data_IF_073475804751
#
_entry.id   IF_073475804751
#
_cell.length_a   1.000
_cell.length_b   1.000
_cell.length_c   1.000
_cell.angle_alpha   90.00
_cell.angle_beta   90.00
_cell.angle_gamma   90.00
#
_symmetry.space_group_name_H-M   'P 1'
#
loop_
_entity.id
_entity.type
_entity.pdbx_description
1 polymer ?
#
# COMPACT_ATOMS: atom_id res chain seq x y z
N UNK A 1 11.28 7.98 -14.67
CA UNK A 1 9.82 7.22 -13.70
C UNK A 1 8.87 8.64 -13.60
N UNK A 2 7.80 8.81 -14.41
CA UNK A 2 7.16 9.85 -14.54
C UNK A 2 6.42 9.82 -12.88
N UNK A 3 5.72 9.37 -12.13
CA UNK A 3 4.64 9.61 -10.85
C UNK A 3 5.59 9.03 -9.74
N UNK A 4 7.09 8.21 -9.78
CA UNK A 4 7.79 8.05 -8.19
C UNK A 4 6.28 7.07 -7.53
N UNK A 5 5.93 6.32 -8.13
CA UNK A 5 4.66 5.58 -7.31
C UNK A 5 5.08 4.01 -7.88
N UNK A 6 5.20 2.64 -6.88
CA UNK A 6 5.70 1.86 -7.47
C UNK A 6 4.27 0.98 -6.99
N UNK A 7 3.23 0.14 -7.45
CA UNK A 7 2.44 -0.63 -7.46
C UNK A 7 2.27 -1.75 -8.12
N UNK A 8 2.83 -3.16 -7.81
CA UNK A 8 3.07 -4.61 -8.38
C UNK A 8 1.69 -4.13 -9.21
N UNK A 9 1.40 -4.62 -10.62
CA UNK A 9 0.00 -5.34 -11.00
C UNK A 9 -1.03 -5.89 -10.63
N UNK A 10 -0.10 -6.82 -9.44
CA UNK A 10 -1.01 -8.38 -9.27
C UNK A 10 -1.76 -7.54 -7.94
N UNK A 11 -1.56 -6.38 -7.16
CA UNK A 11 -1.80 -5.75 -6.05
C UNK A 11 -3.71 -5.87 -6.46
N UNK A 12 -4.45 -5.68 -5.39
CA UNK A 12 -5.73 -6.12 -5.11
C UNK A 12 -6.01 -4.55 -4.98
N UNK A 13 -6.42 -3.61 -5.53
CA UNK A 13 -6.93 -2.27 -4.97
C UNK A 13 -8.76 -2.06 -5.49
N UNK A 14 -9.08 -1.31 -4.17
CA UNK A 14 -10.49 -0.62 -4.44
C UNK A 14 -10.80 0.40 -5.44
N UNK A 15 -12.11 1.00 -4.72
CA UNK A 15 -11.98 2.22 -5.36
C UNK A 15 -12.46 3.31 -4.19
N UNK A 16 -12.14 4.22 -4.73
CA UNK A 16 -12.39 5.31 -3.65
C UNK A 16 -10.84 5.81 -2.78
N UNK A 17 -9.75 5.31 -3.70
CA UNK A 17 -8.38 5.86 -3.31
C UNK A 17 -7.63 6.79 -3.44
N UNK A 18 -7.21 7.32 -2.38
CA UNK A 18 -6.67 9.07 -2.09
C UNK A 18 -5.14 8.67 -1.89
N UNK A 19 -4.39 8.94 -3.28
CA UNK A 19 -2.51 9.00 -3.10
C UNK A 19 -1.97 9.95 -2.77
N UNK A 20 -2.25 10.67 -1.28
CA UNK A 20 -1.85 12.05 -1.19
C UNK A 20 -0.07 12.58 -0.99
N UNK A 21 -0.07 13.32 -2.00
CA UNK A 21 1.36 13.27 -2.79
C UNK A 21 2.93 12.10 -3.64
N UNK A 22 1.85 11.14 -3.18
CA UNK A 22 1.94 9.99 -3.84
C UNK A 22 3.60 9.75 -4.02
N UNK A 23 4.71 10.26 -3.75
CA UNK A 23 5.98 10.69 -3.77
C UNK A 23 6.43 9.24 -2.91
N UNK A 24 6.60 7.95 -3.70
CA UNK A 24 7.75 7.15 -2.53
C UNK A 24 6.56 6.54 -2.02
N UNK A 25 5.25 6.09 -2.73
CA UNK A 25 4.62 4.56 -2.37
C UNK A 25 5.19 3.59 -2.90
N UNK A 26 5.12 2.38 -2.47
CA UNK A 26 5.01 1.19 -3.07
C UNK A 26 4.27 0.59 -2.50
N UNK A 27 3.50 -0.34 -3.57
CA UNK A 27 2.85 -1.32 -3.02
C UNK A 27 3.13 -2.64 -3.99
N UNK A 28 3.11 -4.12 -3.14
CA UNK A 28 3.78 -4.88 -3.36
C UNK A 28 2.57 -6.08 -3.70
N UNK A 29 3.10 -7.16 -4.11
CA UNK A 29 2.25 -8.27 -5.33
C UNK A 29 1.02 -8.52 -4.79
N UNK A 30 1.09 -9.23 -3.31
CA UNK A 30 0.30 -9.65 -2.43
C UNK A 30 -0.72 -8.92 -1.77
N UNK A 31 -0.32 -7.25 -1.89
CA UNK A 31 -1.06 -6.47 -1.07
C UNK A 31 -2.45 -6.44 -1.16
N UNK A 32 -3.46 -5.92 -0.58
CA UNK A 32 -5.25 -6.09 -0.40
C UNK A 32 -5.52 -4.22 -0.32
N UNK A 33 -5.46 -3.59 -0.69
CA UNK A 33 -6.24 -2.48 -0.18
C UNK A 33 -7.86 -2.48 -0.97
N UNK A 34 -8.53 -1.91 0.34
CA UNK A 34 -10.15 -2.37 0.38
C UNK A 34 -10.52 -0.63 -0.24
N UNK A 35 -11.93 -0.26 0.11
CA UNK A 35 -12.24 0.68 -0.46
C UNK A 35 -12.36 1.93 0.56
N UNK A 36 -12.59 3.10 -0.48
CA UNK A 36 -12.17 3.94 0.60
C UNK A 36 -11.06 4.69 1.20
N UNK A 37 -9.93 4.29 1.16
CA UNK A 37 -8.86 4.15 1.52
C UNK A 37 -7.71 5.75 1.44
N UNK A 38 -7.13 6.17 2.34
CA UNK A 38 -6.25 7.07 2.20
C UNK A 38 -4.41 6.96 2.08
N UNK A 39 -3.77 7.43 1.29
CA UNK A 39 -2.70 6.98 1.44
C UNK A 39 -1.40 8.21 1.36
N UNK A 40 -0.53 8.26 2.03
CA UNK A 40 0.12 9.82 2.03
C UNK A 40 1.37 9.12 1.54
N UNK A 41 2.37 9.88 1.45
CA UNK A 41 4.05 9.74 0.52
C UNK A 41 4.59 8.86 1.60
N UNK A 42 5.39 8.46 1.33
CA UNK A 42 6.86 7.25 1.80
C UNK A 42 6.10 6.33 2.11
N UNK A 43 4.85 5.68 2.07
CA UNK A 43 4.29 4.52 2.35
C UNK A 43 4.58 3.15 1.69
N UNK A 44 4.94 1.95 2.38
CA UNK A 44 5.50 1.05 1.70
C UNK A 44 4.78 -0.25 2.36
N UNK A 45 4.29 -0.61 1.05
CA UNK A 45 2.95 -2.23 2.03
C UNK A 45 3.56 -3.08 1.17
N UNK A 46 5.28 -3.50 1.46
CA UNK A 46 6.06 -4.43 1.26
C UNK A 46 5.92 -5.57 2.16
N UNK A 47 6.43 -6.29 1.73
CA UNK A 47 7.15 -7.60 2.85
C UNK A 47 7.74 -7.71 3.49
N UNK A 48 8.02 -8.20 4.66
CA UNK A 48 9.03 -8.91 5.70
C UNK A 48 10.06 -9.54 5.90
N UNK A 49 10.02 -10.34 4.42
CA UNK A 49 10.89 -11.10 4.45
C UNK A 49 11.19 -11.90 2.78
N UNK A 50 12.14 -13.13 2.69
CA UNK A 50 12.37 -13.36 1.98
C UNK A 50 11.32 -14.76 1.66
N UNK A 51 10.30 -15.04 2.36
CA UNK A 51 9.49 -16.01 1.81
C UNK A 51 8.50 -15.47 0.59
N UNK A 52 8.03 -16.49 -0.27
CA UNK A 52 6.85 -16.16 -1.21
C UNK A 52 5.40 -16.60 -0.78
N UNK A 53 4.79 -16.17 -1.59
CA UNK A 53 3.12 -16.55 -1.07
C UNK A 53 2.70 -15.16 -0.67
N UNK A 54 1.69 -15.18 -0.02
CA UNK A 54 0.88 -14.13 1.13
C UNK A 54 1.78 -13.72 2.15
N UNK A 55 2.62 -12.36 1.83
CA UNK A 55 3.10 -11.44 2.31
C UNK A 55 3.46 -10.11 2.67
N UNK A 56 2.18 -9.88 2.27
CA UNK A 56 2.55 -7.97 1.79
C UNK A 56 0.88 -7.39 2.48
N UNK A 57 0.72 -6.71 3.30
CA UNK A 57 -0.20 -5.94 4.44
C UNK A 57 -1.78 -6.01 3.72
N UNK A 58 -2.85 -6.16 4.13
CA UNK A 58 -3.90 -6.18 3.86
C UNK A 58 -4.85 -5.06 4.51
N UNK A 59 -5.20 -3.65 4.15
CA UNK A 59 -5.34 -2.65 4.55
C UNK A 59 -7.24 -2.55 3.91
N UNK A 60 -8.16 -2.50 5.38
CA UNK A 60 -9.17 -2.33 4.97
C UNK A 60 -9.90 -1.06 5.26
N UNK A 61 -11.25 -1.48 4.68
CA UNK A 61 -12.15 -0.32 4.04
C UNK A 61 -12.05 0.77 5.63
N UNK A 62 -12.09 1.86 4.61
CA UNK A 62 -12.01 3.62 5.35
C UNK A 62 -10.60 3.85 6.21
N UNK A 63 -9.69 2.93 6.21
CA UNK A 63 -8.21 3.41 6.54
C UNK A 63 -7.60 4.25 6.28
N UNK A 64 -6.82 4.74 7.22
CA UNK A 64 -5.61 5.88 6.77
C UNK A 64 -4.38 5.80 7.17
N UNK A 65 -3.78 5.99 6.15
CA UNK A 65 -1.70 5.21 6.06
C UNK A 65 -1.34 6.99 6.32
N UNK A 66 -0.90 6.97 7.44
CA UNK A 66 0.25 8.82 7.15
C UNK A 66 1.01 8.18 6.76
N UNK A 67 1.84 9.73 6.73
CA UNK A 67 3.75 9.70 5.69
C UNK A 67 4.49 8.54 6.79
N UNK A 68 5.13 8.04 5.82
CA UNK A 68 6.43 7.52 6.38
C UNK A 68 6.33 6.59 7.30
N UNK A 69 5.21 5.91 7.17
CA UNK A 69 4.62 4.65 7.63
C UNK A 69 4.77 3.16 6.53
N UNK A 70 6.23 2.96 7.18
CA UNK A 70 6.53 1.27 6.58
C UNK A 70 5.53 0.57 7.41
N UNK A 71 4.85 -0.24 6.59
CA UNK A 71 4.59 -2.12 6.81
C UNK A 71 3.32 -1.77 8.32
N UNK A 72 1.93 -1.03 8.02
CA UNK A 72 1.14 -0.57 8.80
C UNK A 72 0.29 -1.83 9.55
N UNK A 73 0.44 -2.61 11.27
CA UNK A 73 0.22 -3.54 11.57
C UNK A 73 -1.44 -3.51 11.59
N UNK A 74 -1.86 -4.36 10.93
CA UNK A 74 -3.01 -5.01 10.93
C UNK A 74 -4.02 -4.79 12.48
N UNK A 75 -5.27 -4.31 12.56
CA UNK A 75 -6.01 -4.13 13.95
C UNK A 75 -7.28 -4.23 13.27
#
# INVERSE_FOLDING_TARGET
MTFQVDIHPAAKIGRGIMLDHATGIVVGETAVIENDVSILQSVTLGGTGKSGGDRHPKIREGVMIGAGRENPRQY
#
